data_IF_923448059417
#
_entry.id   IF_923448059417
#
_cell.length_a   1.000
_cell.length_b   1.000
_cell.length_c   1.000
_cell.angle_alpha   90.00
_cell.angle_beta   90.00
_cell.angle_gamma   90.00
#
_symmetry.space_group_name_H-M   'P 1'
#
loop_
_entity.id
_entity.type
_entity.pdbx_description
1 polymer ?
#
# COMPACT_ATOMS: atom_id res chain seq x y z
N UNK A 1 15.49 -32.59 3.56
CA UNK A 1 14.48 -32.39 2.92
C UNK A 1 14.21 -30.95 1.95
N UNK A 2 14.47 -31.52 1.11
CA UNK A 2 14.15 -30.42 -0.11
C UNK A 2 12.66 -29.32 -0.02
N UNK A 3 12.64 -28.40 0.13
CA UNK A 3 11.32 -27.65 0.11
C UNK A 3 11.02 -27.45 -1.72
N UNK A 4 9.65 -27.81 -1.54
CA UNK A 4 9.01 -27.27 -3.08
C UNK A 4 8.71 -25.61 -3.51
N UNK A 5 9.27 -24.76 -3.92
CA UNK A 5 8.66 -23.71 -4.36
C UNK A 5 7.04 -24.45 -5.22
N UNK A 6 5.94 -23.65 -4.32
CA UNK A 6 4.60 -23.59 -5.00
C UNK A 6 4.24 -22.41 -5.53
N UNK A 7 4.50 -22.49 -6.81
CA UNK A 7 3.98 -20.36 -7.86
C UNK A 7 2.53 -20.81 -7.92
N UNK A 8 1.63 -20.28 -7.17
CA UNK A 8 0.65 -19.98 -7.79
C UNK A 8 0.16 -18.82 -8.31
N UNK A 9 -0.28 -18.91 -9.86
CA UNK A 9 -0.50 -17.51 -10.60
C UNK A 9 -1.55 -18.38 -11.21
N UNK A 10 -3.24 -17.66 -11.27
CA UNK A 10 -4.14 -17.54 -12.04
C UNK A 10 -5.16 -16.72 -11.73
N UNK A 11 -4.64 -15.49 -12.15
CA UNK A 11 -5.67 -14.63 -12.25
C UNK A 11 -5.98 -14.72 -13.86
N UNK A 12 -7.66 -14.80 -14.70
CA UNK A 12 -7.64 -14.26 -15.89
C UNK A 12 -8.14 -13.26 -16.17
N UNK A 13 -7.77 -12.40 -16.53
CA UNK A 13 -7.84 -10.81 -17.44
C UNK A 13 -9.01 -11.08 -18.41
N UNK A 14 -9.85 -10.57 -18.17
CA UNK A 14 -11.19 -10.20 -18.89
C UNK A 14 -10.44 -8.57 -19.38
N UNK A 15 -9.78 -8.05 -20.19
CA UNK A 15 -9.87 -6.94 -20.63
C UNK A 15 -8.74 -7.00 -21.41
N UNK A 16 -8.77 -5.91 -22.69
CA UNK A 16 -7.65 -6.37 -23.76
C UNK A 16 -6.97 -5.38 -23.70
N UNK A 17 -5.82 -5.26 -22.31
CA UNK A 17 -4.31 -4.75 -23.01
C UNK A 17 -3.61 -5.65 -21.91
N UNK A 18 -3.29 -6.52 -21.86
CA UNK A 18 -2.17 -7.64 -20.88
C UNK A 18 -1.54 -8.17 -22.13
N UNK A 19 -0.34 -7.77 -22.69
CA UNK A 19 0.59 -8.37 -23.49
C UNK A 19 0.72 -9.15 -22.31
N UNK A 20 0.90 -10.56 -22.88
CA UNK A 20 0.80 -12.01 -22.31
C UNK A 20 2.40 -12.06 -22.72
N UNK A 21 3.76 -12.24 -22.10
CA UNK A 21 4.97 -12.53 -22.49
C UNK A 21 4.98 -13.56 -22.46
N UNK A 22 4.91 -14.89 -23.82
CA UNK A 22 5.39 -15.83 -23.58
C UNK A 22 6.54 -16.12 -24.30
N UNK A 23 7.64 -16.83 -23.91
CA UNK A 23 9.16 -17.55 -23.97
C UNK A 23 9.95 -16.48 -24.64
N UNK A 24 10.69 -16.62 -24.31
CA UNK A 24 12.44 -16.34 -24.24
C UNK A 24 12.98 -15.57 -25.32
N UNK A 25 13.66 -14.62 -24.88
CA UNK A 25 14.86 -13.66 -25.87
C UNK A 25 13.81 -12.56 -26.09
N UNK A 26 13.20 -11.60 -25.31
CA UNK A 26 13.81 -10.09 -25.47
C UNK A 26 12.99 -9.54 -24.35
N UNK A 27 14.34 -9.29 -23.04
CA UNK A 27 13.62 -8.47 -21.89
C UNK A 27 12.51 -7.68 -21.61
N UNK A 28 11.48 -8.41 -20.84
CA UNK A 28 10.78 -7.32 -20.12
C UNK A 28 11.39 -7.42 -18.97
N UNK A 29 12.19 -6.91 -18.94
CA UNK A 29 13.16 -6.39 -17.30
C UNK A 29 12.46 -5.01 -16.99
N UNK A 30 11.66 -5.50 -16.12
CA UNK A 30 11.48 -4.52 -15.36
C UNK A 30 12.32 -3.53 -15.01
N UNK A 31 12.60 -2.05 -15.07
CA UNK A 31 13.93 -1.63 -15.32
C UNK A 31 14.76 -2.06 -14.04
N UNK A 32 14.93 -2.83 -13.23
CA UNK A 32 15.83 -2.99 -11.89
C UNK A 32 14.94 -2.33 -10.46
N UNK A 33 13.33 -1.96 -10.82
CA UNK A 33 12.71 -1.59 -9.67
C UNK A 33 11.39 -2.27 -9.65
N UNK A 34 11.47 -2.67 -8.14
CA UNK A 34 10.27 -3.91 -7.88
C UNK A 34 10.55 -3.47 -6.02
N UNK A 35 9.28 -3.69 -5.69
CA UNK A 35 8.96 -3.68 -4.65
C UNK A 35 8.46 -5.30 -3.99
N UNK A 36 8.99 -5.99 -2.89
CA UNK A 36 8.58 -7.26 -2.66
C UNK A 36 8.22 -7.09 -1.19
N UNK A 37 6.93 -7.01 -0.83
CA UNK A 37 6.42 -6.85 0.26
C UNK A 37 5.75 -8.31 1.15
N UNK A 38 6.89 -8.32 2.10
CA UNK A 38 6.03 -9.84 3.12
C UNK A 38 5.34 -9.38 4.52
N UNK A 39 4.04 -9.50 4.06
CA UNK A 39 3.29 -8.50 4.82
C UNK A 39 3.32 -9.90 6.30
N UNK A 40 3.03 -10.07 7.18
CA UNK A 40 2.80 -10.42 8.34
C UNK A 40 1.63 -9.97 9.09
N UNK A 41 1.07 -10.73 9.93
CA UNK A 41 -0.17 -10.52 10.80
C UNK A 41 0.67 -11.04 12.28
N UNK A 42 -0.30 -10.64 13.16
CA UNK A 42 -0.45 -11.36 14.50
C UNK A 42 -1.46 -12.34 14.31
N UNK A 43 -1.04 -13.32 14.91
CA UNK A 43 -2.04 -14.32 15.13
C UNK A 43 -3.41 -14.26 15.51
N UNK A 44 -3.93 -12.71 16.45
CA UNK A 44 -5.00 -12.72 16.67
C UNK A 44 -5.76 -11.96 15.43
N UNK A 45 -5.06 -11.49 14.77
CA UNK A 45 -5.55 -10.84 13.06
C UNK A 45 -6.96 -12.18 11.90
N UNK A 46 -6.23 -13.51 12.59
CA UNK A 46 -7.49 -14.25 12.16
C UNK A 46 -7.33 -13.74 10.63
N UNK A 47 -6.48 -14.00 9.75
CA UNK A 47 -6.37 -13.50 8.41
C UNK A 47 -6.67 -14.67 7.57
N UNK A 48 -7.38 -15.50 7.65
CA UNK A 48 -7.80 -16.65 6.53
C UNK A 48 -8.17 -16.39 4.98
N UNK A 49 -8.48 -18.24 4.84
CA UNK A 49 -8.89 -17.82 3.27
C UNK A 49 -10.63 -16.84 3.41
N UNK A 50 -10.72 -16.20 2.34
CA UNK A 50 -11.78 -15.19 2.22
C UNK A 50 -11.38 -14.03 2.83
N UNK A 51 -10.39 -13.43 3.32
CA UNK A 51 -10.22 -12.44 3.93
C UNK A 51 -9.71 -11.72 2.33
N UNK A 52 -9.62 -10.36 2.94
CA UNK A 52 -9.29 -9.45 1.61
C UNK A 52 -7.97 -8.50 2.23
N UNK A 53 -7.01 -8.54 1.57
CA UNK A 53 -5.87 -7.58 1.59
C UNK A 53 -5.50 -6.57 -0.02
N UNK A 54 -5.87 -5.47 0.55
CA UNK A 54 -5.22 -4.36 -0.59
C UNK A 54 -4.16 -3.76 -0.34
N UNK A 55 -3.19 -3.63 -1.18
CA UNK A 55 -2.42 -2.75 -1.38
C UNK A 55 -2.67 -1.75 -1.86
N UNK A 56 -2.74 -0.22 -1.96
CA UNK A 56 -2.81 0.64 -2.15
C UNK A 56 -1.30 1.53 -2.31
N UNK A 57 -0.76 2.37 -3.74
CA UNK A 57 0.84 2.53 -3.75
C UNK A 57 0.46 3.78 -4.31
N UNK A 58 1.24 4.77 -3.91
CA UNK A 58 1.11 6.19 -4.68
C UNK A 58 3.23 6.36 -5.11
N UNK A 59 3.26 7.08 -6.23
CA UNK A 59 4.37 7.33 -6.68
C UNK A 59 4.17 9.03 -6.05
N UNK A 60 4.71 9.31 -5.25
CA UNK A 60 4.77 10.65 -4.68
C UNK A 60 5.77 11.61 -5.21
N UNK A 61 6.03 11.58 -6.34
CA UNK A 61 7.00 12.64 -7.50
C UNK A 61 5.69 12.53 -8.50
N UNK A 62 4.57 11.32 -8.57
CA UNK A 62 3.88 11.72 -9.64
C UNK A 62 2.42 12.38 -9.37
N UNK A 63 1.67 13.26 -10.58
CA UNK A 63 0.35 13.87 -10.15
C UNK A 63 -0.55 12.78 -10.77
N UNK A 64 -0.01 11.25 -11.26
CA UNK A 64 -0.95 10.40 -11.70
C UNK A 64 -1.66 9.67 -10.84
N UNK A 65 -3.12 8.85 -10.97
CA UNK A 65 -3.46 7.80 -9.84
C UNK A 65 -2.24 7.00 -9.14
N UNK A 66 -2.77 6.79 -8.18
CA UNK A 66 -2.09 5.34 -7.27
C UNK A 66 -2.49 3.68 -8.31
N UNK A 67 -1.61 3.39 -8.22
CA UNK A 67 -1.67 1.83 -8.12
C UNK A 67 -2.35 0.82 -7.04
N UNK A 68 -3.46 0.15 -7.38
CA UNK A 68 -4.08 -0.50 -6.50
C UNK A 68 -3.89 -1.82 -6.36
N UNK A 69 -3.73 -2.68 -5.88
CA UNK A 69 -3.55 -4.13 -5.65
C UNK A 69 -4.48 -4.99 -4.53
N UNK A 70 -5.61 -5.90 -5.49
CA UNK A 70 -6.68 -6.38 -4.53
C UNK A 70 -6.47 -7.71 -4.44
N UNK A 71 -6.11 -8.57 -3.18
CA UNK A 71 -5.55 -9.92 -3.03
C UNK A 71 -6.55 -10.61 -2.38
N UNK A 72 -7.33 -11.77 -2.64
CA UNK A 72 -8.27 -12.45 -2.01
C UNK A 72 -7.47 -13.73 -1.32
N UNK A 73 -7.02 -14.03 0.20
CA UNK A 73 -6.71 -14.77 0.62
C UNK A 73 -7.09 -16.11 0.39
N UNK A 74 -6.43 -16.80 -0.44
CA UNK A 74 -6.91 -18.69 -0.01
C UNK A 74 -5.99 -19.63 0.50
N UNK A 75 -5.14 -19.16 1.61
CA UNK A 75 -4.85 -19.42 2.93
C UNK A 75 -4.29 -18.64 3.93
N UNK A 76 -4.47 -18.94 5.22
CA UNK A 76 -4.11 -18.15 5.99
C UNK A 76 -2.44 -17.32 6.11
N UNK A 77 -2.26 -16.08 6.91
CA UNK A 77 -1.31 -15.28 6.52
C UNK A 77 -0.94 -15.48 8.24
N UNK A 78 -0.34 -15.74 8.60
CA UNK A 78 0.81 -15.39 10.17
C UNK A 78 2.50 -15.25 10.31
N UNK A 79 2.28 -15.87 11.33
CA UNK A 79 4.58 -14.94 11.78
C UNK A 79 5.20 -16.03 11.10
N UNK A 80 5.02 -16.87 10.54
CA UNK A 80 5.61 -18.18 9.82
C UNK A 80 5.04 -18.17 8.44
N UNK A 81 4.28 -17.61 7.73
CA UNK A 81 4.00 -17.68 6.47
C UNK A 81 3.24 -16.33 6.05
N UNK A 82 4.09 -15.69 5.44
CA UNK A 82 3.81 -14.20 5.17
C UNK A 82 3.08 -13.99 4.12
N UNK A 83 2.22 -13.55 3.94
CA UNK A 83 1.75 -13.15 2.46
C UNK A 83 2.92 -12.10 1.44
N UNK A 84 3.45 -12.82 0.60
CA UNK A 84 4.16 -12.09 -0.53
C UNK A 84 3.33 -11.56 -1.63
N UNK A 85 4.03 -10.24 -1.80
CA UNK A 85 3.39 -9.26 -2.92
C UNK A 85 4.52 -8.58 -3.37
N UNK A 86 4.16 -8.95 -4.42
CA UNK A 86 5.61 -8.17 -5.66
C UNK A 86 4.85 -7.01 -6.77
N UNK A 87 5.16 -5.93 -6.34
CA UNK A 87 4.56 -4.96 -7.07
C UNK A 87 5.81 -4.53 -7.77
N UNK A 88 5.99 -4.66 -9.63
CA UNK A 88 6.46 -4.31 -10.56
C UNK A 88 6.59 -2.70 -10.62
N UNK A 89 7.38 -2.02 -10.45
CA UNK A 89 7.55 -0.53 -10.99
C UNK A 89 8.31 0.24 -12.37
N UNK A 90 7.72 0.76 -12.51
CA UNK A 90 8.23 1.46 -14.46
C UNK A 90 9.24 2.60 -13.59
N UNK A 91 10.07 2.74 -12.36
CA UNK A 91 11.15 3.79 -11.84
C UNK A 91 11.55 3.43 -10.30
N UNK A 92 12.21 4.18 -10.49
CA UNK A 92 12.79 4.66 -9.15
C UNK A 92 11.98 5.78 -8.62
N UNK A 93 12.37 5.92 -7.47
CA UNK A 93 11.45 6.98 -6.32
C UNK A 93 10.70 7.44 -5.38
N UNK A 94 9.81 8.07 -4.21
CA UNK A 94 9.30 7.50 -3.33
C UNK A 94 8.17 7.17 -3.63
N UNK A 95 7.58 6.09 -2.91
CA UNK A 95 6.44 5.79 -2.86
C UNK A 95 5.99 5.37 -1.73
N UNK A 96 4.51 5.85 -1.39
CA UNK A 96 3.82 5.33 -0.51
C UNK A 96 2.93 4.14 -0.64
N UNK A 97 3.11 3.74 0.78
CA UNK A 97 2.34 1.92 0.24
C UNK A 97 1.14 2.07 1.66
N UNK A 98 0.16 2.33 1.17
CA UNK A 98 -0.92 1.37 2.74
C UNK A 98 -1.55 0.27 2.08
N UNK A 99 -1.50 -0.57 3.10
CA UNK A 99 -1.82 -1.81 3.23
C UNK A 99 -3.05 -2.13 3.91
N UNK A 100 -4.53 -2.87 3.55
CA UNK A 100 -5.69 -2.51 4.51
C UNK A 100 -5.71 -3.83 4.03
N UNK A 101 -5.93 -4.89 5.66
CA UNK A 101 -6.60 -6.23 5.11
C UNK A 101 -7.61 -6.34 6.16
N UNK A 102 -8.43 -6.96 5.74
CA UNK A 102 -10.33 -7.20 6.17
C UNK A 102 -10.59 -8.67 6.22
N UNK A 103 -10.35 -8.99 7.34
CA UNK A 103 -10.85 -10.24 7.83
C UNK A 103 -12.71 -10.18 9.09
N UNK A 104 -12.93 -11.60 9.27
CA UNK A 104 -13.96 -11.39 10.21
C UNK A 104 -13.33 -10.71 11.54
N UNK A 105 -12.30 -10.55 12.33
CA UNK A 105 -11.88 -9.90 13.00
C UNK A 105 -11.54 -8.30 13.10
N UNK A 106 -11.56 -7.76 11.82
CA UNK A 106 -11.85 -6.42 11.85
C UNK A 106 -10.53 -5.81 10.61
N UNK A 107 -10.49 -4.76 10.62
CA UNK A 107 -9.41 -3.96 9.49
C UNK A 107 -8.14 -4.20 10.42
N UNK A 108 -7.05 -3.98 9.91
CA UNK A 108 -5.48 -4.19 9.88
C UNK A 108 -5.05 -3.69 8.89
N UNK A 109 -4.31 -2.64 8.93
CA UNK A 109 -3.25 -1.54 8.24
C UNK A 109 -1.78 -1.33 8.49
N UNK A 110 -0.89 -1.08 7.69
CA UNK A 110 0.16 -0.71 7.28
C UNK A 110 0.42 0.16 6.32
N UNK A 111 0.79 1.23 7.34
CA UNK A 111 1.57 2.79 5.76
C UNK A 111 2.93 2.57 6.29
N UNK A 112 3.62 2.76 4.98
CA UNK A 112 5.10 2.72 4.82
C UNK A 112 5.03 3.53 3.26
N UNK A 113 6.54 4.38 3.44
CA UNK A 113 7.53 4.85 2.25
C UNK A 113 8.82 4.31 2.20
N UNK A 114 8.90 4.30 0.93
CA UNK A 114 10.00 3.72 0.33
C UNK A 114 10.46 4.69 -0.68
N UNK A 115 12.07 4.43 -0.58
CA UNK A 115 12.78 5.52 -1.27
C UNK A 115 13.71 4.44 -2.65
N UNK A 116 12.59 4.22 -3.78
CA UNK A 116 13.30 3.01 -4.27
C UNK A 116 14.19 3.39 -5.44
N UNK A 117 15.38 2.77 -4.83
CA UNK A 117 16.23 3.24 -6.32
C UNK A 117 16.66 1.66 -7.03
N UNK A 118 15.96 0.50 -6.66
CA UNK A 118 16.18 -1.02 -7.37
C UNK A 118 15.14 -1.55 -7.23
N UNK A 119 15.61 -3.16 -7.14
CA UNK A 119 14.63 -4.01 -6.28
C UNK A 119 14.69 -4.16 -4.81
N UNK A 120 14.17 -3.98 -3.65
CA UNK A 120 13.58 -3.84 -2.46
C UNK A 120 12.45 -4.62 -1.74
N UNK A 121 13.23 -5.49 -0.70
CA UNK A 121 12.99 -6.63 0.02
C UNK A 121 12.17 -5.80 1.15
N UNK A 122 10.69 -6.08 1.96
CA UNK A 122 10.18 -5.59 2.75
C UNK A 122 9.13 -6.40 3.69
N UNK A 123 9.95 -6.18 5.24
CA UNK A 123 9.02 -6.79 6.61
C UNK A 123 7.82 -5.90 6.72
N UNK A 124 7.31 -6.00 6.71
CA UNK A 124 5.49 -5.43 7.21
C UNK A 124 4.66 -6.03 7.80
N UNK A 125 4.89 -5.10 9.20
CA UNK A 125 3.49 -6.00 10.32
C UNK A 125 2.05 -4.70 10.36
N UNK A 126 1.10 -6.31 9.49
CA UNK A 126 -0.18 -5.40 9.80
C UNK A 126 -0.46 -5.08 11.27
N UNK A 127 -0.71 -4.07 11.73
CA UNK A 127 -1.54 -3.43 12.72
C UNK A 127 -2.82 -3.26 13.13
N UNK A 128 -3.66 -4.13 14.12
CA UNK A 128 -5.09 -4.18 14.05
C UNK A 128 -5.48 -4.63 14.91
N UNK A 129 -7.07 -5.21 15.49
CA UNK A 129 -7.84 -4.30 14.74
C UNK A 129 -7.92 -2.81 14.67
N UNK A 130 -8.53 -2.33 13.82
CA UNK A 130 -8.30 -0.99 13.81
C UNK A 130 -10.20 -0.55 14.96
N UNK A 131 -9.44 0.14 15.92
CA UNK A 131 -11.16 0.60 16.83
C UNK A 131 -12.07 1.81 16.18
N UNK A 132 -13.36 2.01 16.62
CA UNK A 132 -13.85 3.59 16.54
C UNK A 132 -12.90 4.80 16.68
N UNK A 133 -11.85 4.50 17.76
CA UNK A 133 -11.31 6.03 18.62
C UNK A 133 -10.00 5.57 17.27
N UNK A 134 -9.41 5.25 16.54
CA UNK A 134 -8.15 4.90 16.00
C UNK A 134 -8.69 5.48 14.42
N UNK A 135 -9.61 5.18 13.79
CA UNK A 135 -10.28 5.28 13.16
C UNK A 135 -11.14 5.95 12.79
N UNK A 136 -12.02 7.00 13.07
CA UNK A 136 -13.04 7.67 13.19
C UNK A 136 -14.03 7.76 12.44
N UNK A 137 -13.63 8.20 11.41
CA UNK A 137 -14.48 8.00 9.91
C UNK A 137 -14.29 6.77 9.11
N UNK A 138 -13.55 5.81 9.44
CA UNK A 138 -14.01 4.52 8.65
C UNK A 138 -13.08 4.48 7.52
N UNK A 139 -12.25 5.29 7.17
CA UNK A 139 -11.47 5.43 6.16
C UNK A 139 -10.26 4.45 5.85
N UNK A 140 -9.97 3.55 7.36
CA UNK A 140 -8.89 3.00 7.67
C UNK A 140 -7.00 3.77 7.66
N UNK A 141 -7.59 5.34 7.74
CA UNK A 141 -6.12 5.54 7.98
C UNK A 141 -6.45 5.68 9.51
N UNK A 142 -5.16 6.06 10.15
CA UNK A 142 -5.49 5.74 11.70
C UNK A 142 -4.91 7.57 11.88
N UNK A 143 -5.56 8.04 12.98
CA UNK A 143 -5.43 9.20 13.77
C UNK A 143 -3.59 9.48 13.59
N UNK A 144 -2.97 8.28 14.95
CA UNK A 144 -1.92 8.32 14.94
C UNK A 144 -1.24 7.91 13.83
N UNK A 145 0.33 7.93 13.39
CA UNK A 145 1.30 7.12 13.34
C UNK A 145 1.67 5.66 13.37
N UNK A 146 0.60 4.53 13.03
CA UNK A 146 0.85 3.26 12.87
C UNK A 146 1.65 2.39 12.67
N UNK A 147 3.18 3.26 12.54
CA UNK A 147 4.10 2.06 11.51
C UNK A 147 4.88 1.58 12.57
N UNK A 148 4.64 0.05 12.46
CA UNK A 148 5.13 -0.94 13.23
C UNK A 148 6.03 -1.82 12.72
N UNK A 149 7.36 -2.12 12.83
CA UNK A 149 8.26 -3.09 11.93
C UNK A 149 8.25 -4.17 13.01
N UNK A 150 8.56 -5.66 12.19
CA UNK A 150 8.35 -7.15 12.62
C UNK A 150 9.90 -6.84 13.83
N UNK A 151 9.44 -6.80 15.47
CA UNK A 151 10.70 -6.91 16.03
C UNK A 151 11.80 -5.83 16.34
N UNK A 152 10.71 -4.17 16.09
CA UNK A 152 11.54 -2.88 16.48
C UNK A 152 10.36 -2.62 17.25
N UNK A 153 10.81 -1.62 18.11
CA UNK A 153 10.12 -0.19 18.79
C UNK A 153 9.36 0.54 17.88
N UNK A 154 8.71 0.58 18.48
CA UNK A 154 8.03 1.97 17.40
C UNK A 154 8.73 3.11 16.71
N UNK A 155 9.04 2.49 15.41
CA UNK A 155 9.31 3.22 14.52
C UNK A 155 8.61 4.53 13.88
N UNK A 156 8.54 5.63 13.75
CA UNK A 156 7.82 6.65 13.61
C UNK A 156 7.73 6.54 12.15
N UNK A 157 6.63 6.49 11.52
CA UNK A 157 6.22 6.61 10.03
C UNK A 157 7.03 7.81 9.29
N UNK A 158 7.23 8.88 10.41
CA UNK A 158 7.83 10.17 10.48
C UNK A 158 9.53 10.27 9.67
N UNK A 159 10.11 9.50 9.87
CA UNK A 159 11.35 9.26 9.69
C UNK A 159 11.88 8.59 8.31
N UNK A 160 10.43 7.33 7.92
CA UNK A 160 10.68 7.11 6.67
C UNK A 160 10.15 7.65 5.09
N UNK A 161 8.72 8.36 6.12
CA UNK A 161 7.68 9.63 4.63
C UNK A 161 8.25 11.11 5.12
N UNK A 162 8.84 11.32 4.13
CA UNK A 162 8.97 12.81 3.99
C UNK A 162 7.00 13.48 3.78
N UNK A 163 7.12 14.61 5.08
CA UNK A 163 6.00 14.99 4.63
C UNK A 163 4.89 14.26 5.77
N UNK A 164 3.97 14.86 6.18
CA UNK A 164 2.95 13.70 7.08
C UNK A 164 2.05 13.01 6.65
N UNK A 165 2.22 12.04 5.91
CA UNK A 165 1.56 11.82 4.51
C UNK A 165 1.07 10.30 5.08
N UNK A 166 1.16 9.67 6.75
CA UNK A 166 1.16 8.55 6.99
C UNK A 166 -0.02 8.50 8.12
N UNK A 167 -0.59 9.73 8.73
CA UNK A 167 -1.33 9.89 9.70
C UNK A 167 -2.56 10.33 8.44
N UNK A 168 -4.19 10.32 9.38
CA UNK A 168 -5.17 10.75 9.10
C UNK A 168 -5.26 12.85 9.27
N UNK A 169 -5.38 13.36 8.51
CA UNK A 169 -5.03 14.90 8.78
C UNK A 169 -6.52 15.08 9.36
N UNK A 170 -7.55 14.17 9.27
CA UNK A 170 -9.13 14.86 9.26
C UNK A 170 -9.89 13.40 9.89
N UNK A 171 -9.81 13.38 11.04
CA UNK A 171 -10.65 12.17 12.00
C UNK A 171 -12.16 12.16 11.62
N UNK A 172 -12.69 13.43 10.70
CA UNK A 172 -14.35 13.75 10.74
C UNK A 172 -14.31 13.40 9.17
N UNK A 173 -13.92 12.87 8.31
CA UNK A 173 -13.84 13.08 6.03
C UNK A 173 -13.36 12.36 6.41
N UNK A 174 -14.00 11.00 5.88
CA UNK A 174 -13.03 9.73 5.32
C UNK A 174 -12.83 10.14 3.53
N UNK A 175 -12.81 10.94 3.27
CA UNK A 175 -12.66 11.92 2.02
C UNK A 175 -10.96 12.52 1.88
N UNK A 176 -10.85 12.83 2.94
CA UNK A 176 -9.47 13.55 3.61
C UNK A 176 -8.48 12.61 4.30
N UNK A 177 -7.83 11.95 2.98
CA UNK A 177 -6.73 11.03 4.07
C UNK A 177 -5.46 10.68 3.11
N UNK A 178 -4.33 10.52 3.20
CA UNK A 178 -3.13 10.05 2.83
C UNK A 178 -3.45 9.69 1.05
N UNK A 179 -3.26 10.36 0.03
CA UNK A 179 -3.29 9.59 -1.17
C UNK A 179 -4.63 10.03 -1.82
N UNK A 180 -5.61 10.92 -0.84
CA UNK A 180 -7.11 10.81 -1.53
C UNK A 180 -6.60 11.76 -2.86
N UNK A 181 -7.88 12.10 -3.69
CA UNK A 181 -7.55 13.31 -4.64
C UNK A 181 -8.12 14.36 -4.27
N UNK A 182 -6.84 15.62 -4.71
CA UNK A 182 -7.12 16.36 -4.79
C UNK A 182 -8.01 17.49 -5.45
N UNK A 183 -8.64 18.45 -4.38
CA UNK A 183 -9.40 19.30 -5.34
C UNK A 183 -8.70 20.68 -5.48
N UNK A 184 -8.02 20.82 -6.53
CA UNK A 184 -7.20 21.97 -6.98
C UNK A 184 -7.65 23.17 -6.13
N UNK A 185 -7.20 24.36 -5.44
CA UNK A 185 -7.23 25.87 -5.05
C UNK A 185 -8.35 25.62 -3.94
N UNK A 186 -8.77 25.15 -3.35
CA UNK A 186 -9.86 25.00 -2.75
C UNK A 186 -9.90 25.45 -1.28
N UNK A 187 -8.22 25.14 -0.85
CA UNK A 187 -7.81 25.86 0.08
C UNK A 187 -7.80 24.51 1.38
N UNK A 188 -8.50 23.25 1.03
CA UNK A 188 -8.57 21.85 1.64
C UNK A 188 -7.16 21.11 0.92
N UNK A 189 -6.77 20.46 1.90
CA UNK A 189 -5.65 19.52 1.70
C UNK A 189 -6.53 18.53 2.10
N UNK A 190 -6.72 17.44 0.47
CA UNK A 190 -7.50 15.99 1.07
C UNK A 190 -6.76 14.71 0.94
N UNK A 191 -5.66 15.24 0.44
CA UNK A 191 -4.19 13.88 0.48
C UNK A 191 -3.11 14.08 1.75
N UNK A 192 -3.69 15.01 2.32
CA UNK A 192 -2.88 14.94 3.52
C UNK A 192 -1.23 15.19 3.62
N UNK A 193 -0.73 16.09 2.50
CA UNK A 193 0.44 16.11 2.04
C UNK A 193 1.23 17.51 2.63
N UNK A 194 0.09 18.18 3.45
CA UNK A 194 0.41 19.55 3.74
C UNK A 194 0.15 20.77 2.85
N UNK A 195 0.00 20.45 1.69
CA UNK A 195 -0.37 21.51 0.78
C UNK A 195 -1.41 21.35 -0.07
N UNK A 196 -2.55 22.36 -0.15
CA UNK A 196 -3.57 22.07 -1.58
C UNK A 196 -2.69 22.17 -2.72
N UNK A 197 -3.57 21.37 -4.01
CA UNK A 197 -3.06 21.19 -4.60
C UNK A 197 -3.22 22.92 -5.55
N UNK A 198 -2.14 23.53 -6.61
CA UNK A 198 -2.58 24.70 -7.53
C UNK A 198 -3.05 23.97 -9.19
N UNK A 199 -3.96 24.30 -9.07
CA UNK A 199 -4.12 24.06 -11.00
C UNK A 199 -3.26 24.78 -11.53
N UNK A 200 -2.47 23.90 -12.45
CA UNK A 200 -1.67 24.50 -13.34
C UNK A 200 -3.00 25.16 -14.52
N UNK A 201 -3.08 26.50 -14.84
CA UNK A 201 -4.27 26.95 -15.24
C UNK A 201 -3.75 26.86 -16.89
N UNK A 202 -4.09 26.06 -17.42
CA UNK A 202 -4.27 25.59 -18.81
C UNK A 202 -5.30 25.47 -19.55
N UNK A 203 -6.49 26.46 -19.28
CA UNK A 203 -7.44 26.61 -19.87
C UNK A 203 -8.18 28.10 -19.78
N UNK A 204 -7.22 29.24 -19.86
CA UNK A 204 -7.93 30.28 -20.15
C UNK A 204 -7.75 31.06 -21.41
N UNK A 205 -8.21 30.92 -22.74
CA UNK A 205 -7.87 31.57 -23.64
C UNK A 205 -8.33 31.03 -24.90
#
# INVERSE_FOLDING_TARGET
MSRGRTSILRGVPLSPFVALCVGSALGCEADGYGLALHLYADAAADLGEGSAVVVQMKDLQSREGGTRVGILLEQDIGPADPLDVDVPLNGGGYYHVHVVATSPAGRFVATRCYHIGGEYDSEVLLVGPLGDDEDRDGDSWPAEENCRERGSSEVGCTDQCPTVRAADCNEGESDLNPGAPEVCDDHIDQDCNSVDAICDGEDEG
#
